data_IF_806493718362
#
_entry.id   IF_806493718362
#
_cell.length_a   1.000
_cell.length_b   1.000
_cell.length_c   1.000
_cell.angle_alpha   90.00
_cell.angle_beta   90.00
_cell.angle_gamma   90.00
#
_symmetry.space_group_name_H-M   'P 1'
#
loop_
_entity.id
_entity.type
_entity.pdbx_description
1 polymer ?
#
# COMPACT_ATOMS: atom_id res chain seq x y z
N UNK A 1 -21.30 -14.29 12.18
CA UNK A 1 -20.85 -13.25 12.89
C UNK A 1 -19.63 -13.27 12.73
N UNK A 2 -18.76 -11.85 12.53
CA UNK A 2 -17.66 -11.69 12.29
C UNK A 2 -16.53 -11.93 13.43
N UNK A 3 -16.17 -13.24 13.38
CA UNK A 3 -15.04 -13.42 14.68
C UNK A 3 -13.72 -12.36 14.74
N UNK A 4 -13.21 -12.22 16.35
CA UNK A 4 -12.20 -11.04 16.30
C UNK A 4 -10.89 -12.00 16.02
N UNK A 5 -11.16 -13.20 16.22
CA UNK A 5 -9.61 -14.07 15.20
C UNK A 5 -10.14 -14.36 13.94
N UNK A 6 -10.56 -14.08 13.15
CA UNK A 6 -11.10 -13.92 11.92
C UNK A 6 -10.17 -12.63 11.38
N UNK A 7 -10.75 -11.52 12.08
CA UNK A 7 -10.05 -9.88 11.47
C UNK A 7 -8.19 -10.03 11.88
N UNK A 8 -8.06 -10.53 13.20
CA UNK A 8 -6.34 -11.12 13.72
C UNK A 8 -5.82 -12.09 12.73
N UNK A 9 -6.40 -12.64 11.91
CA UNK A 9 -5.69 -13.86 10.71
C UNK A 9 -5.69 -12.94 9.73
N UNK A 10 -6.59 -12.33 9.28
CA UNK A 10 -6.59 -11.40 7.93
C UNK A 10 -5.31 -10.19 7.83
N UNK A 11 -5.64 -9.39 9.10
CA UNK A 11 -4.24 -8.78 9.55
C UNK A 11 -3.11 -8.89 9.25
N UNK A 12 -2.73 -10.50 9.77
CA UNK A 12 -1.55 -10.99 9.68
C UNK A 12 -1.43 -11.46 8.28
N UNK A 13 -2.06 -11.72 7.66
CA UNK A 13 -1.64 -12.18 6.25
C UNK A 13 -1.45 -11.31 5.74
N UNK A 14 -1.80 -9.87 5.81
CA UNK A 14 -1.60 -8.40 5.15
C UNK A 14 -0.29 -8.18 5.39
N UNK A 15 -0.38 -8.26 6.82
CA UNK A 15 1.03 -7.79 7.40
C UNK A 15 2.06 -9.05 6.32
N UNK A 16 1.70 -10.32 6.56
CA UNK A 16 2.67 -10.91 5.51
C UNK A 16 3.01 -10.54 4.31
N UNK A 17 1.97 -10.24 3.17
CA UNK A 17 1.85 -10.00 1.88
C UNK A 17 3.46 -8.87 1.86
N UNK A 18 4.14 -9.38 0.44
CA UNK A 18 5.44 -8.15 0.32
C UNK A 18 4.69 -6.94 -0.66
N UNK A 19 3.63 -7.53 -1.45
CA UNK A 19 3.17 -6.27 -2.68
C UNK A 19 4.19 -7.34 -3.95
N UNK A 20 3.84 -6.73 -5.24
CA UNK A 20 4.37 -6.62 -6.68
C UNK A 20 5.73 -6.30 -6.59
N UNK A 21 6.61 -7.10 -6.77
CA UNK A 21 7.77 -7.36 -6.56
C UNK A 21 8.73 -6.87 -7.83
N UNK A 22 10.24 -6.07 -7.58
CA UNK A 22 10.69 -5.63 -8.72
C UNK A 22 11.22 -6.32 -9.90
N UNK A 23 11.30 -7.74 -9.60
CA UNK A 23 11.64 -9.03 -10.40
C UNK A 23 10.47 -9.61 -11.47
N UNK A 24 9.38 -8.82 -10.63
CA UNK A 24 8.00 -9.27 -11.69
C UNK A 24 7.57 -8.21 -12.55
N UNK A 25 8.22 -7.21 -12.16
CA UNK A 25 8.02 -5.58 -12.45
C UNK A 25 8.96 -5.31 -14.35
N UNK A 26 9.88 -5.98 -14.27
CA UNK A 26 11.30 -5.46 -14.45
C UNK A 26 10.86 -6.16 -16.02
N UNK A 27 10.59 -6.93 -16.31
CA UNK A 27 10.54 -7.91 -17.60
C UNK A 27 9.57 -6.45 -18.61
N UNK A 28 8.54 -6.00 -18.17
CA UNK A 28 7.80 -5.01 -18.89
C UNK A 28 8.41 -4.08 -19.53
N UNK A 29 9.92 -4.02 -19.26
CA UNK A 29 10.68 -2.87 -20.62
C UNK A 29 10.99 -3.52 -21.51
N UNK A 30 10.49 -4.96 -21.56
CA UNK A 30 10.52 -5.52 -23.22
C UNK A 30 9.45 -5.32 -23.98
N UNK A 31 8.04 -4.66 -23.71
CA UNK A 31 7.16 -4.04 -23.89
C UNK A 31 7.27 -3.07 -24.53
N UNK A 32 6.71 -2.16 -25.86
CA UNK A 32 7.38 -1.33 -26.62
C UNK A 32 6.81 -0.27 -25.66
N UNK A 33 5.70 -0.01 -25.20
CA UNK A 33 5.47 1.28 -24.50
C UNK A 33 6.30 1.70 -23.18
N UNK A 34 6.98 0.80 -22.74
CA UNK A 34 7.81 0.91 -21.53
C UNK A 34 9.28 1.59 -22.58
N UNK A 35 9.55 2.80 -21.48
CA UNK A 35 10.73 3.52 -22.24
C UNK A 35 11.18 3.15 -21.68
N UNK A 36 11.59 2.99 -20.05
CA UNK A 36 12.73 3.39 -18.86
C UNK A 36 11.98 2.58 -17.96
N UNK A 37 12.82 1.93 -17.14
CA UNK A 37 12.98 1.21 -15.77
C UNK A 37 14.29 2.11 -15.01
N UNK A 38 14.21 2.13 -14.00
CA UNK A 38 15.12 2.71 -13.28
C UNK A 38 15.01 2.21 -11.53
N UNK A 39 16.11 2.02 -10.96
CA UNK A 39 16.06 1.27 -9.94
C UNK A 39 17.18 1.93 -8.67
N UNK A 40 16.91 2.94 -7.82
CA UNK A 40 17.87 3.50 -6.85
C UNK A 40 17.66 2.94 -5.58
N UNK A 41 18.21 3.13 -4.38
CA UNK A 41 18.20 3.04 -2.94
C UNK A 41 18.53 4.84 -2.07
N UNK A 42 17.85 5.34 -1.66
CA UNK A 42 18.12 6.32 -0.64
C UNK A 42 17.10 6.39 0.91
N UNK A 43 17.82 6.78 1.90
CA UNK A 43 17.29 6.04 3.35
C UNK A 43 16.55 5.09 3.42
N UNK A 44 17.23 4.32 3.21
CA UNK A 44 17.00 2.89 3.75
C UNK A 44 15.47 2.22 2.70
N UNK A 45 14.66 3.16 2.17
CA UNK A 45 13.98 3.10 0.89
C UNK A 45 14.52 2.98 -0.63
N UNK A 46 13.89 1.49 -1.16
CA UNK A 46 14.02 1.10 -2.51
C UNK A 46 13.23 1.42 -3.60
N UNK A 47 13.60 2.36 -4.21
CA UNK A 47 12.63 3.02 -5.38
C UNK A 47 12.71 2.40 -6.88
N UNK A 48 11.47 1.61 -7.23
CA UNK A 48 11.13 1.18 -8.49
C UNK A 48 10.54 1.72 -9.33
N UNK A 49 11.09 2.62 -10.61
CA UNK A 49 10.32 3.86 -11.24
C UNK A 49 10.46 3.03 -12.61
N UNK A 50 9.15 3.17 -13.37
CA UNK A 50 8.67 2.74 -14.77
C UNK A 50 8.52 3.99 -15.26
N UNK A 51 8.79 4.17 -16.99
CA UNK A 51 8.11 5.07 -17.40
C UNK A 51 7.54 4.49 -18.88
N UNK A 52 6.45 4.49 -19.02
CA UNK A 52 5.57 4.15 -20.31
C UNK A 52 4.55 5.12 -20.87
N UNK A 53 4.32 4.88 -22.17
CA UNK A 53 3.23 5.74 -22.79
C UNK A 53 1.83 4.81 -23.34
N UNK A 54 0.83 5.38 -23.12
CA UNK A 54 -0.55 4.82 -23.36
C UNK A 54 -1.00 5.52 -24.34
N UNK A 55 -1.74 4.99 -25.32
CA UNK A 55 -2.46 5.70 -26.20
C UNK A 55 -3.98 5.74 -25.55
N UNK A 56 -4.38 6.71 -25.21
CA UNK A 56 -5.92 7.31 -25.07
C UNK A 56 -6.54 7.86 -26.14
N UNK A 57 -7.50 7.56 -26.50
CA UNK A 57 -7.98 8.02 -28.00
C UNK A 57 -6.79 8.57 -28.96
N UNK A 58 -6.62 9.98 -29.32
CA UNK A 58 -5.98 10.59 -30.22
C UNK A 58 -4.73 10.91 -29.50
N UNK A 59 -4.28 11.01 -28.20
CA UNK A 59 -3.48 11.70 -27.04
C UNK A 59 -2.52 10.41 -26.62
N UNK A 60 -1.11 10.74 -26.63
CA UNK A 60 0.07 10.04 -26.22
C UNK A 60 -0.02 10.38 -24.47
N UNK A 61 -0.06 10.06 -23.47
CA UNK A 61 -0.15 10.04 -22.24
C UNK A 61 1.20 9.24 -21.91
N UNK A 62 2.09 10.27 -21.07
CA UNK A 62 3.46 9.78 -20.60
C UNK A 62 3.31 9.15 -18.97
N UNK A 63 3.23 7.99 -18.83
CA UNK A 63 2.93 7.72 -17.15
C UNK A 63 4.23 7.56 -16.53
N UNK A 64 4.71 7.90 -15.63
CA UNK A 64 5.51 7.09 -14.33
C UNK A 64 5.42 6.83 -13.07
N UNK A 65 4.97 5.51 -12.77
CA UNK A 65 5.02 4.76 -11.65
C UNK A 65 6.35 4.15 -11.32
N UNK A 66 6.31 4.96 -9.72
CA UNK A 66 7.46 5.01 -9.03
C UNK A 66 6.82 3.78 -7.18
N UNK A 67 7.19 2.92 -7.70
CA UNK A 67 6.86 1.74 -6.57
C UNK A 67 8.03 1.87 -5.66
N UNK A 68 7.86 1.84 -4.26
CA UNK A 68 8.75 2.14 -3.63
C UNK A 68 8.74 1.07 -2.28
N UNK A 69 9.70 0.77 -1.70
CA UNK A 69 10.00 -0.93 -0.81
C UNK A 69 11.18 -0.14 0.38
N UNK A 70 10.68 -1.28 1.68
CA UNK A 70 11.61 -0.92 2.49
C UNK A 70 12.46 -2.17 2.19
N UNK A 71 13.46 -2.35 3.29
CA UNK A 71 14.47 -3.44 3.21
C UNK A 71 14.39 -4.66 3.20
N UNK A 72 12.96 -5.00 3.64
CA UNK A 72 12.57 -6.31 4.23
C UNK A 72 11.91 -6.48 2.49
N UNK A 73 11.60 -5.91 1.26
CA UNK A 73 11.44 -6.14 0.51
C UNK A 73 9.42 -5.62 0.13
N UNK A 74 9.07 -5.25 1.25
CA UNK A 74 7.95 -5.03 1.48
C UNK A 74 7.35 -3.47 0.57
N UNK A 75 6.37 -3.89 -0.24
CA UNK A 75 6.02 -2.70 -1.07
C UNK A 75 5.56 -2.00 0.27
N UNK A 76 5.79 -0.38 0.09
CA UNK A 76 5.03 0.44 1.07
C UNK A 76 4.27 1.28 0.40
N UNK A 77 4.49 2.18 -0.29
CA UNK A 77 3.47 3.38 -1.29
C UNK A 77 3.71 3.02 -3.24
N UNK A 78 3.07 3.68 -3.83
CA UNK A 78 2.71 3.61 -4.71
C UNK A 78 2.65 4.85 -5.27
N UNK A 79 3.63 5.39 -6.42
CA UNK A 79 3.35 7.15 -6.71
C UNK A 79 3.06 6.87 -8.29
N UNK A 80 2.11 7.34 -8.73
CA UNK A 80 2.37 8.03 -10.48
C UNK A 80 2.07 9.34 -10.48
N UNK A 81 3.04 9.50 -11.61
CA UNK A 81 2.95 10.69 -12.17
C UNK A 81 3.06 11.05 -13.43
N UNK A 82 1.30 12.04 -14.12
CA UNK A 82 1.58 11.79 -15.82
C UNK A 82 1.90 13.67 -16.20
N UNK A 83 2.44 12.90 -17.42
CA UNK A 83 3.49 13.82 -18.22
C UNK A 83 4.32 14.57 -17.33
N UNK A 84 4.42 15.42 -17.46
CA UNK A 84 5.35 16.44 -16.42
C UNK A 84 4.39 17.03 -15.12
N UNK A 85 3.73 16.41 -14.94
CA UNK A 85 3.28 16.98 -13.16
C UNK A 85 4.04 15.91 -12.18
N UNK A 86 3.31 16.37 -11.07
CA UNK A 86 3.67 15.75 -9.95
C UNK A 86 3.08 14.38 -9.69
N UNK A 87 4.27 13.47 -8.61
CA UNK A 87 3.98 12.12 -8.59
C UNK A 87 2.71 12.73 -6.92
N UNK A 88 1.58 11.33 -7.07
CA UNK A 88 0.56 11.48 -6.39
C UNK A 88 0.44 10.50 -6.06
N UNK A 89 0.04 9.57 -4.81
CA UNK A 89 -0.04 8.63 -4.30
C UNK A 89 -1.27 8.02 -4.87
N UNK A 90 -0.74 6.77 -5.39
CA UNK A 90 -2.04 5.77 -5.89
C UNK A 90 -2.25 4.64 -4.64
N UNK A 91 -1.35 4.27 -4.36
CA UNK A 91 -1.67 3.26 -2.63
C UNK A 91 -1.03 3.74 -2.09
N UNK A 92 -1.30 3.47 -0.73
CA UNK A 92 -0.07 3.51 0.53
C UNK A 92 -0.29 2.16 1.59
N UNK A 93 0.35 1.38 1.83
CA UNK A 93 0.41 0.25 2.73
C UNK A 93 -0.43 0.66 4.02
N UNK A 94 0.29 2.02 4.34
CA UNK A 94 -0.28 2.38 6.19
C UNK A 94 -1.87 2.82 5.75
N UNK A 95 -2.56 3.51 4.82
CA UNK A 95 -3.71 3.78 4.24
C UNK A 95 -4.19 2.55 3.94
N UNK A 96 -3.67 1.95 3.62
CA UNK A 96 -4.86 0.68 3.23
C UNK A 96 -4.86 -0.55 4.46
N UNK A 97 -4.02 -0.56 5.32
CA UNK A 97 -4.49 -1.32 6.75
C UNK A 97 -5.05 -0.40 7.74
N UNK A 98 -5.10 1.00 7.34
CA UNK A 98 -6.13 1.94 8.09
C UNK A 98 -7.30 1.56 7.56
N UNK A 99 -7.71 1.79 6.58
CA UNK A 99 -8.88 1.66 5.94
C UNK A 99 -9.59 0.06 5.91
N UNK A 100 -8.76 -1.16 5.81
CA UNK A 100 -9.47 -2.22 6.32
C UNK A 100 -9.66 -2.14 8.02
N UNK A 101 -9.00 -1.95 8.46
CA UNK A 101 -9.38 -1.81 10.34
C UNK A 101 -10.50 -1.07 10.42
N UNK A 102 -10.51 -0.08 10.06
CA UNK A 102 -11.96 1.04 9.85
C UNK A 102 -13.15 0.26 9.56
N UNK A 103 -13.26 -0.27 8.49
CA UNK A 103 -13.77 -1.42 8.06
C UNK A 103 -14.76 -2.08 8.85
N UNK A 104 -13.78 -3.17 8.99
CA UNK A 104 -13.93 -4.07 9.65
C UNK A 104 -14.79 -4.08 11.25
N UNK A 105 -14.54 -2.52 11.83
CA UNK A 105 -14.91 -2.14 13.19
C UNK A 105 -16.18 -1.57 12.67
N UNK A 106 -16.47 -1.13 11.60
CA UNK A 106 -17.41 -0.33 11.01
C UNK A 106 -18.66 -1.24 11.09
N UNK A 107 -18.40 -2.83 10.75
CA UNK A 107 -19.88 -3.96 10.74
C UNK A 107 -19.49 -4.15 11.79
N UNK A 108 -19.19 -3.74 12.96
CA UNK A 108 -19.20 -4.68 14.52
C UNK A 108 -20.22 -3.34 15.04
N UNK A 109 -21.17 -3.87 16.34
CA UNK A 109 -22.03 -3.28 17.09
C UNK A 109 -21.29 -2.18 18.42
N UNK A 110 -21.24 -1.38 18.18
CA UNK A 110 -20.90 0.23 18.50
C UNK A 110 -19.74 -0.28 20.24
N UNK A 111 -20.62 -0.88 20.36
CA UNK A 111 -19.91 -1.66 22.08
C UNK A 111 -19.01 -2.21 22.01
N UNK A 112 -18.69 -2.63 21.08
CA UNK A 112 -17.80 -4.12 20.37
C UNK A 112 -16.56 -3.04 20.02
N UNK A 113 -16.76 -2.53 19.19
CA UNK A 113 -15.39 -1.51 18.45
C UNK A 113 -14.61 -1.51 19.37
N UNK A 114 -14.30 -0.91 20.31
CA UNK A 114 -13.36 -0.16 20.88
C UNK A 114 -12.56 -1.34 21.76
N UNK A 115 -12.74 -2.57 22.11
CA UNK A 115 -12.64 -3.76 22.99
C UNK A 115 -11.93 -4.49 21.85
N UNK A 116 -12.40 -4.63 20.34
CA UNK A 116 -11.98 -5.09 19.03
C UNK A 116 -10.50 -4.46 19.02
N UNK A 117 -10.92 -2.85 18.52
CA UNK A 117 -9.41 -2.41 18.43
C UNK A 117 -8.33 -2.45 19.35
N UNK A 118 -8.30 -2.74 20.56
CA UNK A 118 -7.45 -2.42 21.64
C UNK A 118 -6.98 -3.79 21.35
N UNK A 119 -7.77 -4.89 21.45
CA UNK A 119 -7.20 -6.61 20.75
C UNK A 119 -6.24 -6.32 19.78
N UNK A 120 -6.77 -5.26 18.53
CA UNK A 120 -6.12 -5.55 16.91
C UNK A 120 -5.00 -5.09 17.39
N UNK A 121 -4.76 -3.60 18.18
CA UNK A 121 -3.46 -3.36 18.46
C UNK A 121 -2.66 -3.85 19.67
N UNK A 122 -3.05 -5.10 20.30
CA UNK A 122 -2.15 -5.71 21.36
C UNK A 122 -1.15 -6.84 20.19
N UNK A 123 -2.22 -7.16 19.00
CA UNK A 123 -2.11 -8.70 18.27
C UNK A 123 -1.15 -8.59 17.47
N UNK A 124 -0.88 -6.65 17.10
CA UNK A 124 -0.50 -6.18 15.52
C UNK A 124 1.13 -6.66 15.59
N UNK A 125 1.86 -7.47 14.32
CA UNK A 125 2.91 -7.15 14.53
C UNK A 125 3.83 -6.08 14.87
N UNK A 126 4.57 -5.87 15.92
CA UNK A 126 5.38 -4.40 16.18
C UNK A 126 5.41 -3.22 15.18
N UNK A 127 6.40 -3.84 14.13
CA UNK A 127 6.25 -3.22 12.77
C UNK A 127 5.42 -2.48 11.85
N UNK A 128 3.94 -2.94 12.02
CA UNK A 128 2.86 -2.71 11.52
C UNK A 128 1.88 -1.97 12.55
N UNK A 129 2.24 -1.69 13.80
CA UNK A 129 1.72 -1.18 15.03
C UNK A 129 1.79 0.16 14.92
N UNK A 130 3.11 0.77 15.05
CA UNK A 130 3.47 2.37 14.29
C UNK A 130 2.83 3.11 13.31
N UNK A 131 2.38 2.39 12.40
CA UNK A 131 1.44 2.88 11.65
C UNK A 131 -0.25 3.39 11.91
N UNK A 132 -0.73 2.77 13.28
CA UNK A 132 -1.49 2.93 13.59
C UNK A 132 -2.04 3.69 14.66
N UNK A 133 -2.93 4.60 14.55
CA UNK A 133 -3.28 5.87 15.67
C UNK A 133 -3.52 5.28 17.04
N UNK A 134 -2.86 5.51 18.51
CA UNK A 134 -2.93 5.14 19.52
C UNK A 134 -5.10 5.10 19.81
N UNK A 135 -5.17 5.96 18.94
CA UNK A 135 -6.92 6.11 18.94
C UNK A 135 -7.76 6.83 17.47
N UNK A 136 -8.64 5.76 17.24
CA UNK A 136 -9.32 5.74 15.93
C UNK A 136 -9.94 7.21 16.16
N UNK A 137 -9.91 8.62 16.15
CA UNK A 137 -11.59 9.26 16.06
C UNK A 137 -11.99 8.91 15.20
N UNK A 138 -13.07 8.36 15.37
CA UNK A 138 -14.03 8.57 14.34
C UNK A 138 -14.50 10.31 13.76
N UNK A 139 -14.54 10.20 12.69
CA UNK A 139 -15.06 11.12 12.40
C UNK A 139 -16.02 11.50 12.48
N UNK A 140 -17.15 12.52 13.07
CA UNK A 140 -18.40 12.10 13.27
C UNK A 140 -18.65 13.32 11.49
#
# INVERSE_FOLDING_TARGET
MINVAQILKNLAAFCSVKGVQPDELVTAIFEKEYKKIETYKVNCLIYFIMDYSEKIDDDETFISMRYIYDENKSLIKIEQKLNNGRYHTQWDRNDALKKYIINQLSELPYQKRDEVYQTILENIPIDASYSLPPRLKLVS
#
